data_IF_480452861331
#
_entry.id   IF_480452861331
#
_cell.length_a   1.000
_cell.length_b   1.000
_cell.length_c   1.000
_cell.angle_alpha   90.00
_cell.angle_beta   90.00
_cell.angle_gamma   90.00
#
_symmetry.space_group_name_H-M   'P 1'
#
loop_
_entity.id
_entity.type
_entity.pdbx_description
1 polymer ?
#
# COMPACT_ATOMS: atom_id res chain seq x y z
N UNK A 1 -30.37 -11.05 -0.35
CA UNK A 1 -29.07 -11.70 -0.11
C UNK A 1 -28.73 -12.60 -1.71
N UNK A 2 -27.93 -12.37 -1.78
CA UNK A 2 -27.46 -13.39 -2.81
C UNK A 2 -27.74 -14.78 -2.59
N UNK A 3 -28.27 -16.17 -3.48
CA UNK A 3 -28.39 -17.52 -3.61
C UNK A 3 -27.24 -17.74 -3.87
N UNK A 4 -26.51 -18.98 -2.27
CA UNK A 4 -25.45 -19.86 -2.98
C UNK A 4 -25.87 -21.27 -2.99
N UNK A 5 -27.36 -21.79 -2.89
CA UNK A 5 -27.23 -22.76 -2.95
C UNK A 5 -26.96 -24.37 -3.60
N UNK A 6 -26.78 -24.06 -5.04
CA UNK A 6 -26.19 -24.46 -6.17
C UNK A 6 -24.43 -24.16 -6.20
N UNK A 7 -24.11 -23.48 -4.96
CA UNK A 7 -23.01 -23.07 -5.39
C UNK A 7 -22.37 -21.54 -5.79
N UNK A 8 -21.02 -21.31 -6.32
CA UNK A 8 -20.93 -19.98 -7.11
C UNK A 8 -20.87 -19.82 -8.60
N UNK A 9 -21.64 -19.43 -8.87
CA UNK A 9 -22.00 -19.71 -10.42
C UNK A 9 -20.55 -18.45 -11.51
N UNK A 10 -20.30 -17.43 -10.78
CA UNK A 10 -19.79 -16.61 -11.23
C UNK A 10 -18.73 -15.85 -10.47
N UNK A 11 -17.71 -15.16 -10.64
CA UNK A 11 -17.19 -14.06 -10.18
C UNK A 11 -17.26 -12.63 -10.39
N UNK A 12 -17.50 -11.58 -9.75
CA UNK A 12 -17.29 -10.17 -10.37
C UNK A 12 -16.14 -9.87 -9.77
N UNK A 13 -15.44 -9.22 -10.88
CA UNK A 13 -13.47 -8.22 -10.36
C UNK A 13 -14.04 -7.18 -10.36
N UNK A 14 -14.05 -6.77 -9.02
CA UNK A 14 -14.26 -5.28 -8.06
C UNK A 14 -12.59 -5.00 -8.01
N UNK A 15 -12.47 -3.71 -8.04
CA UNK A 15 -10.94 -3.29 -7.67
C UNK A 15 -11.69 -2.03 -6.76
N UNK A 16 -10.91 -1.83 -5.20
CA UNK A 16 -10.86 -0.81 -4.28
C UNK A 16 -9.14 -0.19 -3.77
N UNK A 17 -9.33 1.05 -3.94
CA UNK A 17 -8.11 1.68 -3.64
C UNK A 17 -7.67 2.39 -2.26
N UNK A 18 -6.50 2.01 -1.83
CA UNK A 18 -5.97 2.46 -0.67
C UNK A 18 -5.24 3.60 -0.94
N UNK A 19 -4.82 4.16 -0.18
CA UNK A 19 -4.42 5.59 0.22
C UNK A 19 -3.07 5.00 1.44
N UNK A 20 -1.95 5.47 1.26
CA UNK A 20 -0.82 5.31 2.16
C UNK A 20 0.00 6.54 2.29
N UNK A 21 0.07 6.90 3.58
CA UNK A 21 0.83 8.39 3.29
C UNK A 21 2.52 7.55 4.11
N UNK A 22 3.49 8.01 3.09
CA UNK A 22 5.03 7.88 3.32
C UNK A 22 5.71 9.41 4.41
N UNK A 23 6.73 9.18 5.51
CA UNK A 23 7.10 9.93 5.84
C UNK A 23 8.18 10.42 5.39
N UNK A 24 8.51 12.05 5.33
CA UNK A 24 9.52 12.30 4.29
C UNK A 24 10.07 13.19 5.07
N UNK A 25 11.51 12.94 5.11
CA UNK A 25 13.02 13.90 5.95
C UNK A 25 13.04 15.67 5.62
N UNK A 26 13.45 15.73 6.28
CA UNK A 26 13.54 17.80 6.17
C UNK A 26 14.50 17.99 4.77
N UNK A 27 14.73 17.10 4.39
CA UNK A 27 15.21 17.21 2.58
C UNK A 27 14.61 16.68 1.28
N UNK A 28 13.46 16.90 1.79
CA UNK A 28 12.56 16.00 0.55
C UNK A 28 12.90 14.43 0.47
N UNK A 29 13.59 13.97 0.95
CA UNK A 29 13.93 12.48 0.92
C UNK A 29 12.77 11.67 1.31
N UNK A 30 11.80 11.00 0.72
CA UNK A 30 11.11 10.03 1.12
C UNK A 30 11.27 8.74 1.73
N UNK A 31 10.76 7.98 2.69
CA UNK A 31 11.16 6.67 3.11
C UNK A 31 10.01 5.77 2.74
N UNK A 32 10.58 5.45 1.66
CA UNK A 32 9.08 4.79 0.81
C UNK A 32 9.96 3.28 1.38
N UNK A 33 9.42 2.38 2.34
CA UNK A 33 9.49 1.30 2.47
C UNK A 33 8.28 0.45 3.20
N UNK A 34 8.06 -0.95 3.31
CA UNK A 34 7.63 -1.86 3.79
C UNK A 34 7.23 -1.48 5.15
N UNK A 35 8.08 -1.21 5.93
CA UNK A 35 8.14 -0.83 7.18
C UNK A 35 8.07 -0.22 7.84
N UNK A 36 7.67 1.32 7.29
CA UNK A 36 6.50 2.59 6.84
C UNK A 36 5.37 2.28 6.63
N UNK A 37 4.76 0.93 5.90
CA UNK A 37 3.47 1.15 5.41
C UNK A 37 2.61 0.62 6.61
N UNK A 38 1.55 1.67 6.78
CA UNK A 38 0.52 0.59 7.53
C UNK A 38 -0.01 -0.26 7.44
N UNK A 39 0.02 -1.04 6.36
CA UNK A 39 -0.41 -2.28 5.85
C UNK A 39 0.37 -3.25 6.32
N UNK A 40 1.67 -3.42 6.86
CA UNK A 40 2.45 -4.22 6.74
C UNK A 40 2.69 -4.83 8.42
N UNK A 41 2.13 -5.97 8.53
CA UNK A 41 2.42 -6.54 10.08
C UNK A 41 4.67 -7.37 10.31
N UNK A 42 5.03 -5.95 11.08
CA UNK A 42 5.88 -6.19 11.99
C UNK A 42 5.84 -7.73 12.36
N UNK A 43 5.34 -8.01 13.11
CA UNK A 43 5.38 -9.56 14.13
C UNK A 43 5.31 -10.59 12.73
N UNK A 44 4.30 -10.65 11.99
CA UNK A 44 4.14 -11.54 10.59
C UNK A 44 5.55 -11.42 9.69
N UNK A 45 5.55 -10.14 9.44
CA UNK A 45 6.66 -10.13 8.25
C UNK A 45 5.60 -10.10 6.82
N UNK A 46 4.34 -10.00 6.79
CA UNK A 46 3.82 -10.26 5.67
C UNK A 46 2.92 -8.77 5.44
N UNK A 47 2.47 -8.71 4.44
CA UNK A 47 1.45 -7.35 4.13
C UNK A 47 0.59 -7.93 4.10
N UNK A 48 -0.43 -7.35 4.77
CA UNK A 48 -1.91 -7.55 4.92
C UNK A 48 -2.62 -6.95 4.22
N UNK A 49 -2.35 -6.33 2.79
CA UNK A 49 -2.97 -6.61 1.44
C UNK A 49 -2.85 -7.01 0.76
N UNK A 50 -1.75 -7.69 0.40
CA UNK A 50 -1.08 -8.66 -0.55
C UNK A 50 -1.60 -10.08 0.08
N UNK A 51 -1.18 -10.19 1.55
CA UNK A 51 -0.76 -11.82 1.97
C UNK A 51 0.55 -12.04 1.73
N UNK A 52 1.53 -11.46 0.90
CA UNK A 52 2.70 -12.04 0.56
C UNK A 52 3.68 -11.81 1.90
N UNK A 53 4.55 -12.55 2.40
CA UNK A 53 5.80 -12.46 2.65
C UNK A 53 6.89 -11.47 1.93
N UNK A 54 7.24 -10.31 2.52
CA UNK A 54 7.75 -9.16 2.83
C UNK A 54 9.49 -9.81 2.76
N UNK A 55 10.06 -9.79 1.66
CA UNK A 55 11.93 -10.25 1.89
C UNK A 55 12.68 -9.61 2.60
N UNK A 56 12.62 -8.19 2.03
CA UNK A 56 12.88 -6.85 2.43
C UNK A 56 12.41 -5.64 3.10
N UNK A 57 11.31 -5.97 4.14
CA UNK A 57 10.69 -4.80 4.35
C UNK A 57 11.11 -2.94 5.01
N UNK A 58 12.04 -3.28 5.59
CA UNK A 58 13.29 -2.11 5.71
C UNK A 58 13.81 -1.47 4.79
N UNK A 59 13.55 -1.76 3.37
CA UNK A 59 13.98 -1.26 2.49
C UNK A 59 13.81 -0.84 1.21
N UNK A 60 13.01 -1.72 1.26
CA UNK A 60 12.05 -1.92 -0.58
C UNK A 60 10.58 -2.27 -0.35
N UNK A 61 10.03 -1.94 -0.97
CA UNK A 61 8.48 -2.23 -1.02
C UNK A 61 7.94 -3.47 -2.01
N UNK A 62 7.29 -4.57 -1.24
CA UNK A 62 6.77 -5.80 -1.25
C UNK A 62 6.79 -6.04 -2.91
N UNK A 63 7.55 -6.67 -3.96
CA UNK A 63 6.79 -7.37 -5.15
C UNK A 63 5.68 -7.14 -5.59
N UNK A 64 4.63 -7.72 -5.19
CA UNK A 64 3.52 -8.08 -5.32
C UNK A 64 2.79 -6.62 -4.73
N UNK A 65 3.04 -5.55 -3.83
CA UNK A 65 2.26 -4.42 -3.82
C UNK A 65 1.90 -3.38 -4.94
N UNK A 66 0.44 -2.90 -4.58
CA UNK A 66 -0.87 -2.58 -5.45
C UNK A 66 0.01 -0.65 -5.73
N UNK A 67 1.20 -0.41 -5.01
CA UNK A 67 1.49 0.95 -4.86
C UNK A 67 1.87 1.60 -5.93
N UNK A 68 1.01 2.58 -6.47
CA UNK A 68 1.19 3.78 -7.52
C UNK A 68 1.32 4.85 -6.83
N UNK A 69 2.79 5.56 -7.53
CA UNK A 69 3.50 7.28 -6.64
C UNK A 69 2.15 8.36 -7.11
N UNK A 70 1.58 9.01 -6.57
CA UNK A 70 1.17 9.53 -7.17
C UNK A 70 2.01 11.14 -6.92
N UNK A 71 2.34 11.51 -7.66
CA UNK A 71 2.98 12.78 -8.62
C UNK A 71 2.51 13.95 -7.80
N UNK A 72 2.35 14.48 -6.86
CA UNK A 72 1.75 15.30 -6.23
C UNK A 72 2.04 15.77 -4.59
N UNK A 73 2.56 16.59 -4.34
CA UNK A 73 2.60 17.55 -3.27
C UNK A 73 4.19 18.36 -3.09
N UNK A 74 4.00 19.49 -4.09
CA UNK A 74 5.03 20.29 -3.91
C UNK A 74 4.00 21.98 -3.44
N UNK A 75 3.90 22.40 -1.94
CA UNK A 75 3.28 23.44 -2.00
C UNK A 75 4.60 24.14 -2.05
N UNK A 76 4.57 25.15 -3.02
CA UNK A 76 5.51 26.24 -3.29
C UNK A 76 4.81 27.20 -1.95
N UNK A 77 5.51 27.54 -0.73
CA UNK A 77 5.64 28.55 -0.13
C UNK A 77 6.19 29.65 -0.75
N UNK A 78 4.93 30.49 -1.27
CA UNK A 78 5.50 31.67 -1.97
C UNK A 78 4.62 32.78 -0.49
N UNK A 79 5.96 33.09 0.42
CA UNK A 79 5.12 34.19 1.25
C UNK A 79 6.02 35.76 0.74
N UNK A 80 4.86 36.17 0.55
CA UNK A 80 5.01 37.54 -0.07
C UNK A 80 6.19 38.37 0.91
#
# INVERSE_FOLDING_TARGET
>A
MADFTDGVYSYIKATAYVTNYFPMDSKGNADISCYQCRFFSRNNGVCQLTKDVTAYPQRHVGRACPLNYIENIKEENNGE
#
